data_IF_451193411733
#
_entry.id   IF_451193411733
#
_cell.length_a   1.000
_cell.length_b   1.000
_cell.length_c   1.000
_cell.angle_alpha   90.00
_cell.angle_beta   90.00
_cell.angle_gamma   90.00
#
_symmetry.space_group_name_H-M   'P 1'
#
loop_
_entity.id
_entity.type
_entity.pdbx_description
1 polymer ?
#
# COMPACT_ATOMS: atom_id res chain seq x y z
N UNK A 1 18.49 -1.92 0.30
CA UNK A 1 16.99 -1.33 0.27
C UNK A 1 16.81 -0.63 1.36
N UNK A 2 15.89 1.00 1.06
CA UNK A 2 16.28 2.26 2.37
C UNK A 2 14.73 2.35 2.54
N UNK A 3 14.24 1.92 3.74
CA UNK A 3 13.16 1.93 4.50
C UNK A 3 13.03 3.19 5.63
N UNK A 4 11.92 4.26 5.45
CA UNK A 4 11.97 5.01 6.09
C UNK A 4 10.16 4.86 6.51
N UNK A 5 10.10 5.18 7.61
CA UNK A 5 8.53 4.81 8.71
C UNK A 5 8.21 5.58 9.21
N UNK A 6 7.05 6.23 10.14
CA UNK A 6 6.91 6.75 10.92
C UNK A 6 6.80 8.16 10.95
N UNK A 7 6.61 9.47 11.21
CA UNK A 7 6.72 10.92 11.25
C UNK A 7 7.34 11.57 12.40
N UNK A 8 8.43 12.32 12.48
CA UNK A 8 8.65 13.38 13.65
C UNK A 8 9.13 12.80 14.88
N UNK A 9 8.97 12.89 15.68
CA UNK A 9 8.87 11.38 17.16
C UNK A 9 9.27 10.32 16.77
N UNK A 10 8.30 9.78 16.04
CA UNK A 10 7.79 8.43 15.70
C UNK A 10 8.31 7.85 14.63
N UNK A 11 9.24 8.77 13.85
CA UNK A 11 10.11 8.39 12.66
C UNK A 11 11.29 7.55 12.87
N UNK A 12 11.29 6.14 12.38
CA UNK A 12 12.34 5.46 12.10
C UNK A 12 12.97 5.21 10.95
N UNK A 13 13.98 4.22 10.60
CA UNK A 13 14.43 3.84 9.13
C UNK A 13 15.25 2.65 9.26
N UNK A 14 15.35 2.09 7.76
CA UNK A 14 16.97 1.29 8.44
C UNK A 14 17.05 1.17 6.57
N UNK A 15 18.69 0.63 6.39
CA UNK A 15 19.20 0.51 5.49
C UNK A 15 19.68 -1.21 5.46
N UNK A 16 19.27 -1.83 3.98
CA UNK A 16 19.72 -3.41 3.85
C UNK A 16 20.68 -2.94 2.99
N UNK A 17 22.23 -3.46 3.49
CA UNK A 17 22.95 -3.49 2.44
C UNK A 17 23.34 -4.77 1.67
N UNK A 18 23.37 -4.93 0.30
CA UNK A 18 23.73 -5.85 -0.27
C UNK A 18 25.19 -6.42 -0.76
N UNK A 19 26.36 -7.40 0.19
CA UNK A 19 27.52 -7.09 -0.32
C UNK A 19 28.43 -7.55 -1.44
N UNK A 20 28.83 -7.45 -2.44
CA UNK A 20 29.08 -7.66 -3.51
C UNK A 20 30.48 -9.24 -3.24
N UNK A 21 30.69 -9.34 -2.04
CA UNK A 21 31.49 -10.19 -1.98
C UNK A 21 31.42 -11.82 -2.02
N UNK A 22 29.85 -12.38 -2.60
CA UNK A 22 29.53 -13.11 -2.74
C UNK A 22 28.97 -13.88 -1.72
N UNK A 23 28.40 -12.78 -0.88
CA UNK A 23 28.34 -13.56 0.63
C UNK A 23 26.67 -13.17 0.69
N UNK A 24 25.35 -14.33 0.60
CA UNK A 24 24.09 -14.38 0.85
C UNK A 24 23.38 -13.61 1.90
N UNK A 25 24.23 -13.47 2.79
CA UNK A 25 23.28 -12.48 3.86
C UNK A 25 23.61 -10.94 3.50
N UNK A 26 22.10 -10.20 3.57
CA UNK A 26 22.10 -8.93 4.00
C UNK A 26 22.36 -8.66 5.04
N UNK A 27 23.44 -7.13 5.34
CA UNK A 27 23.13 -6.27 6.59
C UNK A 27 21.86 -5.08 6.86
N UNK A 28 21.20 -5.19 8.29
CA UNK A 28 20.31 -4.29 8.24
C UNK A 28 21.25 -3.12 9.25
N UNK A 29 21.43 -1.84 8.88
CA UNK A 29 21.63 -0.56 9.52
C UNK A 29 20.22 -0.19 9.65
N UNK A 30 20.21 0.07 11.29
CA UNK A 30 19.11 0.99 11.63
C UNK A 30 19.82 2.81 11.37
N UNK A 31 18.68 3.76 10.91
CA UNK A 31 18.96 4.51 10.95
C UNK A 31 18.77 5.84 12.02
N UNK A 32 19.10 6.81 12.54
CA UNK A 32 18.75 7.69 13.73
C UNK A 32 17.76 8.07 12.92
N UNK A 33 16.91 8.38 14.07
CA UNK A 33 15.65 9.54 14.27
C UNK A 33 16.44 11.04 12.98
N UNK A 34 16.91 11.34 13.54
CA UNK A 34 17.39 13.21 12.87
C UNK A 34 18.09 12.52 11.28
N UNK A 35 18.52 11.82 11.06
CA UNK A 35 18.90 11.27 9.44
C UNK A 35 18.09 10.78 8.87
N UNK A 36 16.90 10.14 9.38
CA UNK A 36 15.14 9.65 8.67
C UNK A 36 14.52 10.96 8.46
N UNK A 37 14.55 12.28 9.47
CA UNK A 37 13.85 13.58 9.24
C UNK A 37 14.68 14.12 8.17
N UNK A 38 16.07 14.30 7.75
CA UNK A 38 17.17 14.83 7.33
C UNK A 38 16.91 14.55 5.52
N UNK A 39 16.99 12.97 5.71
CA UNK A 39 16.48 12.07 4.57
C UNK A 39 14.93 12.42 3.62
N UNK A 40 13.93 12.97 4.37
CA UNK A 40 12.78 13.18 3.94
C UNK A 40 12.87 14.17 3.18
N UNK A 41 13.57 15.16 3.87
CA UNK A 41 13.31 16.76 3.99
C UNK A 41 14.33 16.72 2.62
N UNK A 42 15.30 15.97 2.25
CA UNK A 42 16.75 15.72 1.04
C UNK A 42 15.84 15.67 -0.31
N UNK A 43 14.66 14.31 0.12
CA UNK A 43 14.35 14.08 -0.70
C UNK A 43 13.13 14.18 -1.27
N UNK A 44 12.45 15.39 -0.66
CA UNK A 44 11.36 16.09 -0.86
C UNK A 44 10.25 14.92 -0.89
N UNK A 45 10.21 14.62 0.40
CA UNK A 45 9.04 13.42 0.57
C UNK A 45 8.19 14.24 1.88
N UNK A 46 7.24 14.54 1.88
CA UNK A 46 6.04 15.18 2.40
C UNK A 46 5.03 14.37 2.43
N UNK A 47 4.25 14.87 3.58
CA UNK A 47 2.85 13.94 4.07
C UNK A 47 2.15 14.36 2.94
N UNK A 48 1.90 15.39 1.93
CA UNK A 48 1.27 15.75 0.75
C UNK A 48 1.51 14.96 -0.20
N UNK A 49 2.77 14.25 -0.45
CA UNK A 49 2.74 13.44 -1.57
C UNK A 49 2.56 12.30 -1.22
N UNK A 50 1.15 11.81 -2.20
CA UNK A 50 0.58 10.38 -1.88
C UNK A 50 1.16 10.00 -3.59
N UNK A 51 1.57 8.62 -3.62
CA UNK A 51 1.75 8.03 -4.62
C UNK A 51 1.24 6.30 -4.50
N UNK A 52 0.15 5.90 -5.43
CA UNK A 52 -0.37 4.32 -4.79
C UNK A 52 0.41 3.94 -6.62
N UNK A 53 0.49 2.73 -6.29
CA UNK A 53 0.50 2.20 -7.61
C UNK A 53 -0.08 0.78 -7.68
N UNK A 54 -1.15 0.06 -9.03
CA UNK A 54 -1.18 -1.22 -8.95
C UNK A 54 -0.51 -1.53 -9.86
N UNK A 55 0.30 -3.11 -9.48
CA UNK A 55 1.38 -3.70 -10.67
C UNK A 55 0.72 -4.75 -10.82
N UNK A 56 0.84 -5.27 -11.94
CA UNK A 56 0.31 -6.44 -12.42
C UNK A 56 0.95 -7.93 -12.37
N UNK A 57 0.83 -8.93 -12.50
CA UNK A 57 1.71 -10.08 -12.28
C UNK A 57 2.96 -9.99 -13.40
N UNK A 58 2.24 -9.65 -14.64
CA UNK A 58 3.20 -9.26 -15.53
C UNK A 58 4.63 -8.19 -15.28
N UNK A 59 4.29 -7.39 -14.35
CA UNK A 59 5.46 -6.38 -13.75
C UNK A 59 4.81 -4.88 -13.72
N UNK A 60 3.80 -4.94 -15.33
CA UNK A 60 3.54 -3.54 -15.71
C UNK A 60 2.69 -3.19 -14.52
N UNK A 61 2.32 -1.67 -14.60
CA UNK A 61 1.94 -0.33 -14.16
C UNK A 61 0.75 -0.45 -14.54
N UNK A 62 -0.28 -0.55 -13.85
CA UNK A 62 -2.08 -0.61 -14.58
C UNK A 62 -2.78 0.30 -14.13
N UNK A 63 -2.74 1.19 -13.03
CA UNK A 63 -2.90 2.40 -12.62
C UNK A 63 -1.64 3.14 -11.46
N UNK A 64 -1.86 4.33 -11.79
CA UNK A 64 -1.13 4.82 -10.80
C UNK A 64 -2.26 6.48 -10.12
N UNK A 65 -2.68 6.51 -9.02
CA UNK A 65 -2.95 7.51 -8.11
C UNK A 65 -2.31 8.36 -7.25
N UNK A 66 -2.03 9.84 -7.23
CA UNK A 66 -1.48 10.33 -6.80
C UNK A 66 -2.42 11.37 -5.59
N UNK A 67 -3.51 10.83 -5.58
CA UNK A 67 -4.16 11.08 -4.40
C UNK A 67 -4.84 10.08 -3.67
N UNK A 68 -5.06 9.93 -2.06
CA UNK A 68 -5.55 9.23 -1.44
C UNK A 68 -6.94 8.53 -2.17
N UNK A 69 -7.52 7.32 -1.69
CA UNK A 69 -8.44 7.01 -2.05
C UNK A 69 -9.31 6.89 -0.93
N UNK A 70 -10.57 7.03 -1.00
CA UNK A 70 -11.52 6.68 -0.08
C UNK A 70 -12.43 5.44 0.14
N UNK A 71 -12.16 4.64 -0.86
CA UNK A 71 -12.35 3.07 -0.70
C UNK A 71 -11.55 3.15 -1.69
N UNK A 72 -11.61 1.28 -1.54
CA UNK A 72 -10.64 0.29 -2.32
C UNK A 72 -11.45 -0.10 -3.41
N UNK A 73 -12.65 0.16 -3.64
CA UNK A 73 -13.71 -0.72 -4.53
C UNK A 73 -13.12 -0.44 -5.66
N UNK A 74 -12.78 0.90 -6.16
CA UNK A 74 -12.25 0.94 -7.52
C UNK A 74 -11.21 0.46 -7.83
N UNK A 75 -10.64 0.18 -6.52
CA UNK A 75 -8.59 -0.84 -7.26
C UNK A 75 -9.67 -2.10 -7.33
N UNK A 76 -10.55 -2.59 -6.50
CA UNK A 76 -10.99 -3.99 -6.79
C UNK A 76 -11.32 -4.51 -8.07
N UNK A 77 -12.18 -3.51 -8.74
CA UNK A 77 -12.87 -3.63 -9.84
C UNK A 77 -12.06 -3.66 -10.95
N UNK A 78 -10.86 -2.44 -10.80
CA UNK A 78 -9.84 -2.80 -11.75
C UNK A 78 -9.63 -4.30 -11.70
N UNK A 79 -9.07 -4.82 -10.50
CA UNK A 79 -8.04 -5.93 -10.53
C UNK A 79 -9.22 -7.13 -11.21
N UNK A 80 -10.12 -7.01 -10.95
CA UNK A 80 -11.14 -7.74 -11.05
C UNK A 80 -11.51 -7.86 -12.98
N UNK A 81 -11.54 -6.95 -12.87
CA UNK A 81 -11.17 -6.47 -14.92
C UNK A 81 -10.28 -7.00 -15.46
N UNK A 82 -8.84 -7.33 -14.83
CA UNK A 82 -7.61 -7.98 -15.50
C UNK A 82 -7.58 -9.28 -16.08
N UNK A 83 -7.72 -9.43 -17.59
CA UNK A 83 -7.61 -10.59 -18.04
C UNK A 83 -6.87 -11.73 -17.24
N UNK A 84 -5.98 -11.68 -16.44
CA UNK A 84 -5.00 -12.16 -15.60
C UNK A 84 -5.98 -13.27 -14.33
N UNK A 85 -6.55 -12.05 -13.53
CA UNK A 85 -7.58 -12.11 -12.58
C UNK A 85 -9.07 -13.16 -13.05
N UNK A 86 -9.34 -12.97 -14.45
CA UNK A 86 -10.49 -13.49 -15.06
C UNK A 86 -10.19 -14.78 -15.08
N UNK A 87 -8.80 -15.30 -16.02
CA UNK A 87 -8.42 -16.63 -16.17
C UNK A 87 -7.88 -17.43 -14.90
N UNK A 88 -7.55 -16.80 -14.13
CA UNK A 88 -7.20 -17.79 -12.85
C UNK A 88 -8.37 -17.95 -11.87
N UNK A 89 -9.49 -16.94 -11.78
CA UNK A 89 -11.04 -17.42 -11.25
C UNK A 89 -11.30 -18.70 -11.97
N UNK A 90 -11.10 -18.51 -13.36
CA UNK A 90 -12.15 -19.99 -14.50
C UNK A 90 -10.96 -20.88 -13.76
N UNK A 91 -9.85 -21.12 -13.51
CA UNK A 91 -9.03 -21.34 -13.01
C UNK A 91 -9.50 -22.46 -11.91
N UNK A 92 -9.36 -21.84 -11.19
CA UNK A 92 -9.92 -22.23 -9.68
C UNK A 92 -11.37 -22.54 -9.75
N UNK A 93 -12.23 -22.00 -10.54
CA UNK A 93 -13.61 -22.57 -10.50
C UNK A 93 -13.61 -24.12 -11.22
N UNK A 94 -12.80 -24.28 -11.83
CA UNK A 94 -12.58 -25.88 -12.62
C UNK A 94 -11.70 -26.60 -11.87
N UNK A 95 -10.92 -26.20 -10.69
CA UNK A 95 -10.45 -26.60 -9.84
C UNK A 95 -11.12 -27.29 -8.61
N UNK A 96 -12.56 -26.71 -8.55
CA UNK A 96 -13.20 -26.83 -7.06
C UNK A 96 -12.42 -26.11 -6.27
N UNK A 97 -11.63 -24.94 -6.56
CA UNK A 97 -11.04 -24.23 -5.36
C UNK A 97 -12.40 -22.84 -5.25
N UNK A 98 -13.00 -22.96 -3.88
CA UNK A 98 -13.66 -22.07 -3.35
C UNK A 98 -13.14 -21.19 -1.81
N UNK A 99 -13.61 -19.94 -1.78
CA UNK A 99 -13.50 -19.58 -0.76
C UNK A 99 -14.55 -20.13 0.40
N UNK A 100 -13.86 -20.22 1.46
CA UNK A 100 -15.19 -21.00 2.53
C UNK A 100 -15.90 -19.61 2.69
N UNK A 101 -17.09 -19.73 3.03
CA UNK A 101 -17.74 -18.94 3.30
C UNK A 101 -18.31 -18.56 5.06
N UNK A 102 -16.95 -19.08 5.49
CA UNK A 102 -17.01 -18.62 7.12
C UNK A 102 -16.93 -17.40 7.39
N UNK A 103 -17.84 -16.53 7.14
CA UNK A 103 -17.99 -15.03 7.38
C UNK A 103 -18.25 -15.28 9.21
N UNK A 104 -18.29 -16.50 9.68
CA UNK A 104 -18.85 -16.62 11.27
C UNK A 104 -18.11 -17.23 12.55
N UNK A 105 -16.61 -17.59 11.97
CA UNK A 105 -15.64 -18.41 12.83
C UNK A 105 -14.19 -17.94 12.49
N UNK A 106 -14.01 -16.78 12.38
CA UNK A 106 -11.99 -16.54 13.30
C UNK A 106 -12.65 -15.07 13.56
N UNK A 107 -12.50 -15.06 15.01
CA UNK A 107 -12.70 -13.99 16.08
C UNK A 107 -11.58 -12.98 15.74
N UNK A 108 -11.56 -11.79 15.46
CA UNK A 108 -10.17 -10.39 15.21
C UNK A 108 -11.22 -9.83 14.81
N UNK A 109 -11.59 -8.61 15.46
CA UNK A 109 -11.71 -7.07 15.42
C UNK A 109 -12.21 -6.56 14.33
N UNK A 110 -13.65 -5.84 14.05
CA UNK A 110 -14.33 -5.45 12.46
C UNK A 110 -12.72 -4.42 12.23
N UNK A 111 -11.84 -4.69 11.06
CA UNK A 111 -11.07 -3.84 10.72
C UNK A 111 -12.02 -2.64 9.51
N UNK A 112 -12.19 -1.64 10.50
CA UNK A 112 -12.46 -0.74 9.94
C UNK A 112 -11.27 -0.49 9.34
N UNK A 113 -10.91 -0.30 8.02
CA UNK A 113 -9.87 0.41 7.76
C UNK A 113 -9.97 1.58 7.52
N UNK A 114 -10.31 2.47 8.97
CA UNK A 114 -10.13 3.89 9.18
C UNK A 114 -8.82 4.43 9.26
N UNK A 115 -8.24 5.08 8.11
CA UNK A 115 -7.49 6.33 8.22
C UNK A 115 -8.12 6.71 9.45
N UNK A 116 -7.29 7.08 10.99
CA UNK A 116 -7.73 7.83 11.96
C UNK A 116 -7.43 9.28 11.16
N UNK A 117 -7.85 10.15 10.51
CA UNK A 117 -7.53 11.51 10.34
C UNK A 117 -8.35 12.31 11.40
N UNK A 118 -7.57 12.19 12.70
CA UNK A 118 -7.56 13.22 13.68
C UNK A 118 -7.01 14.24 13.34
N UNK A 119 -7.77 15.55 12.81
CA UNK A 119 -6.96 16.50 12.20
C UNK A 119 -7.00 17.54 10.62
N UNK A 120 -7.86 17.01 9.99
CA UNK A 120 -8.22 17.69 8.68
C UNK A 120 -9.36 18.41 8.37
N UNK A 121 -9.46 19.43 9.08
CA UNK A 121 -9.89 20.73 8.72
C UNK A 121 -10.95 20.31 7.86
N UNK A 122 -13.00 20.73 7.84
CA UNK A 122 -14.00 20.30 7.56
C UNK A 122 -13.85 21.44 6.07
N UNK A 123 -13.38 20.95 5.00
CA UNK A 123 -13.02 21.91 3.88
C UNK A 123 -13.07 20.68 2.19
N UNK A 124 -14.06 20.05 2.08
CA UNK A 124 -14.13 19.22 0.85
C UNK A 124 -15.54 18.57 1.14
N UNK A 125 -16.81 18.90 1.28
CA UNK A 125 -17.89 18.47 0.57
C UNK A 125 -17.64 19.60 -1.28
N UNK A 126 -17.55 18.23 -2.02
CA UNK A 126 -18.10 18.40 -3.09
C UNK A 126 -18.71 17.99 -3.21
N UNK A 127 -20.26 18.76 -3.89
CA UNK A 127 -21.38 18.05 -4.68
C UNK A 127 -20.96 17.12 -5.86
N UNK A 128 -21.58 16.06 -5.88
CA UNK A 128 -21.92 15.21 -7.08
C UNK A 128 -22.52 15.84 -8.62
N UNK A 129 -22.21 15.35 -9.52
CA UNK A 129 -23.40 16.02 -10.53
C UNK A 129 -24.68 14.85 -10.65
N UNK A 130 -25.89 15.89 -10.77
CA UNK A 130 -27.17 15.59 -11.01
C UNK A 130 -27.20 15.45 -12.56
N UNK A 131 -27.37 13.91 -13.17
CA UNK A 131 -27.66 13.78 -13.61
C UNK A 131 -28.75 12.39 -14.13
#
# INVERSE_FOLDING_TARGET
MLILTGVGEKATGTVELFPLNGRSQSEMEPLTKDTVNNLREQLKISKDYFSMLVVGKDGDVKAWFTSPLWSLDSVYDLVDSMEQRIEEERLQRRLGIQCSDNKDQQGGEGGHYGYDVEGTDERYLYQGPEE
#
